data_IF_191531817584
#
_entry.id   IF_191531817584
#
_cell.length_a   1.000
_cell.length_b   1.000
_cell.length_c   1.000
_cell.angle_alpha   90.00
_cell.angle_beta   90.00
_cell.angle_gamma   90.00
#
_symmetry.space_group_name_H-M   'P 1'
#
loop_
_entity.id
_entity.type
_entity.pdbx_description
1 polymer ?
#
# COMPACT_ATOMS: atom_id res chain seq x y z
N UNK A 1 4.74 -27.76 -12.52
CA UNK A 1 4.25 -28.08 -11.06
C UNK A 1 3.15 -26.97 -10.67
N UNK A 2 2.31 -27.24 -10.20
CA UNK A 2 0.87 -26.68 -9.73
C UNK A 2 0.97 -26.55 -8.51
N UNK A 3 2.33 -25.61 -7.81
CA UNK A 3 2.45 -25.38 -6.56
C UNK A 3 1.45 -24.58 -6.08
N UNK A 4 0.26 -25.39 -5.10
CA UNK A 4 -0.37 -25.07 -4.48
C UNK A 4 -0.08 -23.92 -2.84
N UNK A 5 0.65 -23.02 -3.50
CA UNK A 5 1.50 -22.49 -2.34
C UNK A 5 0.05 -21.40 -1.78
N UNK A 6 -0.40 -21.84 -0.47
CA UNK A 6 -1.00 -21.56 0.66
C UNK A 6 -0.48 -20.31 0.95
N UNK A 7 -0.49 -18.99 0.32
CA UNK A 7 0.60 -17.90 0.60
C UNK A 7 -0.88 -17.21 1.49
N UNK A 8 -0.72 -17.19 2.67
CA UNK A 8 -1.01 -15.99 3.96
C UNK A 8 -1.64 -14.46 2.91
N UNK A 9 -2.43 -14.14 2.83
CA UNK A 9 -2.68 -12.77 2.44
C UNK A 9 -1.84 -12.00 2.99
N UNK A 10 -1.73 -10.71 2.30
CA UNK A 10 -1.46 -9.35 2.90
C UNK A 10 -2.08 -8.63 3.83
N UNK A 11 -3.08 -8.87 4.12
CA UNK A 11 -4.68 -8.62 5.65
C UNK A 11 -3.96 -9.57 6.10
N UNK A 12 -4.06 -9.14 8.32
CA UNK A 12 -4.01 -9.54 8.83
C UNK A 12 -5.24 -10.77 8.84
N UNK A 13 -4.84 -12.21 9.17
CA UNK A 13 -5.63 -13.18 9.31
C UNK A 13 -6.72 -12.90 10.46
N UNK A 14 -7.63 -13.28 10.99
CA UNK A 14 -8.50 -13.55 12.07
C UNK A 14 -7.60 -14.37 13.03
N UNK A 15 -6.38 -14.88 13.04
CA UNK A 15 -5.64 -15.11 13.68
C UNK A 15 -4.76 -14.26 14.89
N UNK A 16 -5.44 -13.74 15.75
CA UNK A 16 -4.71 -12.59 17.00
C UNK A 16 -3.23 -12.55 16.62
N UNK A 17 -2.75 -13.68 16.39
CA UNK A 17 -0.99 -13.82 16.37
C UNK A 17 -0.51 -13.61 14.88
N UNK A 18 -1.07 -13.16 14.55
CA UNK A 18 -0.89 -12.94 12.81
C UNK A 18 -0.06 -11.64 12.59
N UNK A 19 1.01 -11.39 13.07
CA UNK A 19 1.90 -9.81 13.10
C UNK A 19 2.50 -10.19 11.96
N UNK A 20 2.83 -11.19 11.49
CA UNK A 20 3.65 -11.45 10.04
C UNK A 20 2.87 -10.67 8.67
N UNK A 21 1.70 -10.17 8.76
CA UNK A 21 1.60 -9.86 8.00
C UNK A 21 1.64 -8.22 7.59
N UNK A 22 2.35 -7.41 8.81
CA UNK A 22 3.00 -6.26 8.22
C UNK A 22 4.47 -6.63 7.37
N UNK A 23 5.23 -7.88 7.44
CA UNK A 23 6.10 -8.22 6.69
C UNK A 23 5.89 -8.38 5.63
N UNK A 24 5.11 -9.28 5.70
CA UNK A 24 4.25 -9.36 4.11
C UNK A 24 3.66 -8.97 3.13
N UNK A 25 3.21 -7.27 3.77
CA UNK A 25 2.76 -6.06 3.21
C UNK A 25 3.92 -5.27 2.74
N UNK A 26 5.52 -5.71 3.95
CA UNK A 26 6.30 -4.94 3.92
C UNK A 26 7.42 -5.36 2.52
N UNK A 27 7.34 -6.68 2.39
CA UNK A 27 7.85 -7.56 1.08
C UNK A 27 7.11 -6.60 -0.47
N UNK A 28 5.99 -6.67 -0.18
CA UNK A 28 4.83 -6.90 -1.57
C UNK A 28 5.09 -5.51 -1.62
N UNK A 29 5.16 -4.26 -0.87
CA UNK A 29 5.29 -3.19 -1.17
C UNK A 29 7.01 -2.38 -1.63
N UNK A 30 7.92 -2.96 -0.95
CA UNK A 30 9.08 -3.18 -1.53
C UNK A 30 9.02 -3.42 -2.86
N UNK A 31 8.51 -4.43 -4.08
CA UNK A 31 8.75 -5.49 -4.87
C UNK A 31 7.80 -3.93 -5.53
N UNK A 32 6.93 -3.31 -4.87
CA UNK A 32 5.82 -2.76 -6.05
C UNK A 32 6.75 -1.53 -5.65
N UNK A 33 7.18 -0.50 -5.09
CA UNK A 33 8.17 0.65 -5.55
C UNK A 33 8.97 0.52 -6.03
N UNK A 34 9.96 -0.62 -6.44
CA UNK A 34 10.89 -0.80 -7.03
C UNK A 34 10.57 -1.23 -8.62
N UNK A 35 9.79 -1.65 -9.18
CA UNK A 35 8.62 -2.36 -10.21
C UNK A 35 8.12 -0.52 -10.83
N UNK A 36 7.74 0.27 -10.24
CA UNK A 36 7.59 1.77 -10.51
C UNK A 36 8.74 2.52 -10.11
N UNK A 37 9.86 2.11 -9.95
CA UNK A 37 11.10 3.20 -10.28
C UNK A 37 10.73 3.99 -9.09
N UNK A 38 10.40 3.91 -7.87
CA UNK A 38 10.11 4.60 -6.77
C UNK A 38 10.92 4.41 -5.63
N UNK A 39 12.29 3.85 -5.94
CA UNK A 39 12.97 3.52 -5.04
C UNK A 39 14.96 4.43 -5.90
N UNK A 40 14.98 5.06 -5.28
CA UNK A 40 16.21 6.06 -5.44
C UNK A 40 17.25 5.04 -5.72
N UNK A 41 18.61 5.87 -6.26
CA UNK A 41 19.94 5.30 -6.50
C UNK A 41 20.44 4.92 -5.04
N UNK A 42 20.53 5.18 -4.03
CA UNK A 42 20.74 4.92 -3.16
C UNK A 42 20.27 3.83 -2.20
N UNK A 43 19.02 2.90 -2.91
CA UNK A 43 17.92 2.08 -2.56
C UNK A 43 16.89 2.77 -1.53
N UNK A 44 17.12 3.97 -1.33
CA UNK A 44 15.83 4.68 -0.63
C UNK A 44 14.14 4.98 -1.06
N UNK A 45 13.62 4.78 -0.34
CA UNK A 45 11.92 5.06 -1.09
C UNK A 45 12.00 6.31 -1.22
N UNK A 46 11.32 7.05 -2.51
CA UNK A 46 11.09 8.09 -3.01
C UNK A 46 10.02 8.70 -2.60
N UNK A 47 9.12 7.82 -1.83
CA UNK A 47 7.79 8.03 -1.33
C UNK A 47 7.81 8.83 0.18
N UNK A 48 7.07 9.57 0.86
CA UNK A 48 6.92 9.96 2.31
C UNK A 48 7.28 8.80 2.66
N UNK A 49 7.86 8.97 4.10
CA UNK A 49 7.63 7.87 5.19
C UNK A 49 5.81 7.72 5.82
N UNK A 50 5.67 8.93 6.36
CA UNK A 50 4.42 8.68 6.90
C UNK A 50 3.41 8.22 5.54
N UNK A 51 3.45 8.38 4.28
CA UNK A 51 2.57 7.30 3.37
C UNK A 51 3.03 5.95 3.49
N UNK A 52 4.04 5.73 3.69
CA UNK A 52 4.49 3.87 3.38
C UNK A 52 4.29 3.52 4.44
N UNK A 53 4.40 4.15 6.25
CA UNK A 53 3.91 4.03 7.15
C UNK A 53 2.21 3.26 6.95
N UNK A 54 1.73 4.34 6.38
CA UNK A 54 -0.13 4.64 6.42
C UNK A 54 -0.14 3.26 5.55
N UNK A 55 -0.14 3.12 4.39
CA UNK A 55 -0.03 1.89 3.49
C UNK A 55 0.17 0.58 4.44
N UNK A 56 1.36 0.20 5.43
CA UNK A 56 1.92 -0.99 5.59
C UNK A 56 0.90 -0.85 6.71
N UNK A 57 0.04 -0.07 7.11
CA UNK A 57 -0.86 0.03 8.76
C UNK A 57 -2.26 -0.06 8.50
N UNK A 58 -2.44 0.06 7.31
CA UNK A 58 -4.07 0.03 7.08
C UNK A 58 -4.73 -1.54 7.37
N UNK A 59 -5.88 -1.21 7.95
CA UNK A 59 -6.79 -2.15 8.39
C UNK A 59 -7.16 -3.64 7.86
N UNK A 60 -7.94 -3.43 6.26
CA UNK A 60 -7.55 -4.68 5.52
C UNK A 60 -7.43 -3.82 4.25
N UNK A 61 -7.06 -4.05 2.99
CA UNK A 61 -7.33 -4.16 1.86
C UNK A 61 -8.38 -5.02 0.60
N UNK A 62 -9.60 -4.19 0.62
CA UNK A 62 -10.81 -5.28 0.12
C UNK A 62 -10.31 -6.23 -1.07
N UNK A 63 -9.21 -6.28 -1.61
CA UNK A 63 -8.95 -7.29 -2.46
C UNK A 63 -7.58 -7.46 -2.22
N UNK A 64 -7.01 -7.35 -1.36
CA UNK A 64 -5.54 -7.73 -0.58
C UNK A 64 -4.44 -7.34 -1.51
N UNK A 65 -3.71 -7.37 -2.32
CA UNK A 65 -2.54 -7.71 -3.19
C UNK A 65 -2.91 -6.24 -4.29
N UNK A 66 -3.73 -6.47 -4.99
CA UNK A 66 -4.68 -5.79 -5.86
C UNK A 66 -4.73 -4.35 -5.56
N UNK A 67 -5.61 -4.52 -4.33
CA UNK A 67 -5.24 -3.35 -3.56
C UNK A 67 -4.46 -2.28 -3.50
N UNK A 68 -3.35 -2.54 -3.10
CA UNK A 68 -2.10 -2.47 -2.57
C UNK A 68 -1.26 -1.46 -3.79
N UNK A 69 -1.43 -2.42 -5.02
CA UNK A 69 -0.84 -2.34 -6.34
C UNK A 69 -1.72 -0.65 -6.49
N UNK A 70 -2.99 -1.07 -6.91
CA UNK A 70 -3.86 0.25 -7.66
C UNK A 70 -3.63 1.33 -6.67
N UNK A 71 -3.75 1.18 -5.59
CA UNK A 71 -3.52 2.45 -4.68
C UNK A 71 -2.38 3.09 -5.03
N UNK A 72 -0.74 2.34 -4.86
CA UNK A 72 0.70 2.78 -5.49
C UNK A 72 0.20 3.48 -6.77
N UNK A 73 -0.73 2.85 -8.04
CA UNK A 73 -0.34 3.22 -8.98
C UNK A 73 -1.40 4.67 -8.98
N UNK A 74 -2.14 4.68 -8.13
CA UNK A 74 -3.49 5.74 -8.65
C UNK A 74 -2.61 7.25 -8.07
N UNK A 75 -2.10 6.47 -6.99
CA UNK A 75 -1.64 7.93 -5.88
C UNK A 75 -0.57 8.49 -6.23
N UNK A 76 0.32 7.44 -7.05
CA UNK A 76 1.92 8.27 -7.12
C UNK A 76 1.95 8.48 -9.05
N UNK A 77 2.54 9.84 -9.31
CA UNK A 77 2.76 9.69 -10.32
C UNK A 77 4.27 9.46 -10.92
N UNK A 78 4.81 9.75 -12.26
CA UNK A 78 5.74 9.25 -12.67
C UNK A 78 7.51 9.98 -12.24
N UNK A 79 7.28 10.30 -11.18
CA UNK A 79 8.65 10.85 -10.27
C UNK A 79 8.16 10.77 -8.75
N UNK A 80 7.63 9.93 -8.46
CA UNK A 80 7.00 9.95 -7.12
C UNK A 80 6.62 11.20 -6.17
N UNK A 81 5.41 11.87 -7.07
CA UNK A 81 5.21 13.07 -6.71
C UNK A 81 3.37 12.04 -6.41
N UNK A 82 2.66 12.68 -5.51
CA UNK A 82 1.58 12.15 -4.80
C UNK A 82 0.60 12.95 -5.54
N UNK A 83 -0.29 12.12 -6.09
CA UNK A 83 -1.57 12.85 -7.16
C UNK A 83 -2.95 11.52 -6.37
N UNK A 84 -3.33 12.25 -4.99
CA UNK A 84 -4.64 11.48 -5.25
C UNK A 84 -5.82 11.40 -5.90
N UNK A 85 -6.43 10.78 -5.88
CA UNK A 85 -7.63 9.94 -7.25
C UNK A 85 -9.08 9.97 -6.22
N UNK A 86 -10.03 10.43 -6.26
CA UNK A 86 -11.29 10.80 -5.66
C UNK A 86 -11.52 9.81 -4.53
N UNK A 87 -12.29 9.81 -3.48
CA UNK A 87 -12.48 9.35 -2.30
C UNK A 87 -13.18 8.00 -2.55
N UNK A 88 -14.03 7.81 -3.67
CA UNK A 88 -14.80 7.33 -3.68
C UNK A 88 -13.88 6.04 -5.07
N UNK A 89 -12.83 6.27 -5.67
CA UNK A 89 -12.11 5.48 -6.22
C UNK A 89 -10.80 4.65 -5.21
N UNK A 90 -10.70 5.38 -4.18
CA UNK A 90 -10.34 5.00 -2.93
C UNK A 90 -11.02 3.93 -2.16
N UNK A 91 -12.02 4.28 -2.17
CA UNK A 91 -13.16 3.48 -1.70
C UNK A 91 -13.70 1.97 -2.18
N UNK A 92 -12.95 1.91 -3.31
CA UNK A 92 -12.71 0.27 -4.01
C UNK A 92 -12.20 -0.96 -3.17
N UNK A 93 -11.34 0.02 -2.87
CA UNK A 93 -9.85 -0.65 -2.04
C UNK A 93 -9.75 -0.42 -0.59
N UNK A 94 -10.52 0.31 0.08
CA UNK A 94 -10.10 1.04 1.23
C UNK A 94 -11.67 0.80 2.02
N UNK A 95 -11.68 1.03 3.57
CA UNK A 95 -13.30 1.32 4.08
C UNK A 95 -13.28 2.65 3.87
N UNK A 96 -14.22 3.52 4.23
CA UNK A 96 -14.17 5.14 4.01
C UNK A 96 -13.34 5.76 5.06
N UNK A 97 -13.27 5.42 6.20
CA UNK A 97 -12.32 5.89 7.14
C UNK A 97 -11.13 6.41 6.82
N UNK A 98 -10.41 5.19 6.50
CA UNK A 98 -9.25 4.95 5.24
C UNK A 98 -8.81 6.04 4.54
N UNK A 99 -9.98 5.63 3.39
CA UNK A 99 -9.63 6.08 2.08
C UNK A 99 -9.86 8.09 2.78
N UNK A 100 -10.05 8.46 3.72
CA UNK A 100 -10.65 9.63 4.52
C UNK A 100 -9.14 10.10 5.05
N UNK A 101 -8.78 9.03 5.83
CA UNK A 101 -7.18 9.11 6.47
C UNK A 101 -5.96 9.54 5.64
N UNK A 102 -6.14 8.85 4.47
CA UNK A 102 -5.21 8.85 3.20
C UNK A 102 -5.59 9.97 1.89
N UNK A 103 -7.00 10.63 2.17
CA UNK A 103 -6.49 12.36 1.67
C UNK A 103 -6.09 13.52 3.21
N UNK A 104 -5.83 13.15 4.37
CA UNK A 104 -5.95 14.25 4.88
C UNK A 104 -4.36 14.21 5.45
N UNK A 105 -4.06 13.26 5.21
CA UNK A 105 -2.30 12.97 5.49
C UNK A 105 -1.47 13.15 4.20
N UNK A 106 -1.58 13.10 2.89
CA UNK A 106 -1.52 13.70 1.87
C UNK A 106 -1.35 15.16 1.79
N UNK A 107 -2.85 15.90 2.05
CA UNK A 107 -2.24 17.43 2.27
C UNK A 107 -1.93 17.63 3.76
N UNK A 108 -0.72 17.38 4.26
CA UNK A 108 -0.05 17.65 5.20
C UNK A 108 1.47 17.40 4.62
N UNK A 109 1.73 16.41 3.59
CA UNK A 109 3.00 16.56 2.79
C UNK A 109 3.07 17.10 1.60
N UNK A 110 2.29 17.98 1.23
CA UNK A 110 2.22 18.60 -0.03
C UNK A 110 2.32 20.50 0.75
#
# INVERSE_FOLDING_TARGET
LSGYIDTLGINKSDDRKDDGYLLRRAVLLRSLLERNDLVGINKACLLDEGLVRLLLTLSSLKHGARSLEQLLKMCVASEGQLRLPAIAQLEIHLNRKEAELLCSNVGRLL
#
